data_IF_419133678917
#
_entry.id   IF_419133678917
#
_cell.length_a   1.000
_cell.length_b   1.000
_cell.length_c   1.000
_cell.angle_alpha   90.00
_cell.angle_beta   90.00
_cell.angle_gamma   90.00
#
_symmetry.space_group_name_H-M   'P 1'
#
loop_
_entity.id
_entity.type
_entity.pdbx_description
1 polymer ?
#
# COMPACT_ATOMS: atom_id res chain seq x y z
N UNK A 1 16.92 -5.23 -7.92
CA UNK A 1 17.96 -5.72 -7.94
C UNK A 1 17.62 -5.01 -9.80
N UNK A 2 18.15 -4.58 -10.69
CA UNK A 2 18.56 -4.03 -12.19
C UNK A 2 19.36 -5.10 -12.80
N UNK A 3 18.43 -5.87 -13.56
CA UNK A 3 19.23 -6.47 -14.78
C UNK A 3 20.06 -5.91 -15.57
N UNK A 4 21.60 -5.96 -15.45
CA UNK A 4 21.88 -5.20 -16.28
C UNK A 4 22.80 -6.47 -17.89
N UNK A 5 22.31 -6.51 -18.80
CA UNK A 5 22.83 -7.76 -19.88
C UNK A 5 23.61 -7.65 -19.94
N UNK A 6 24.87 -8.59 -19.60
CA UNK A 6 26.41 -8.25 -19.65
C UNK A 6 26.56 -9.12 -21.03
N UNK A 7 27.69 -8.22 -21.88
CA UNK A 7 28.24 -8.78 -23.15
C UNK A 7 29.24 -9.34 -22.44
N UNK A 8 30.17 -10.49 -22.47
CA UNK A 8 31.34 -10.96 -22.41
C UNK A 8 32.37 -9.68 -22.67
N UNK A 9 32.31 -9.28 -21.24
CA UNK A 9 33.44 -7.94 -21.38
C UNK A 9 35.08 -8.57 -19.96
N UNK A 10 36.27 -8.08 -20.60
CA UNK A 10 37.37 -8.03 -19.38
C UNK A 10 37.03 -7.23 -18.27
N UNK A 11 37.54 -6.91 -17.05
CA UNK A 11 36.89 -6.06 -15.99
C UNK A 11 37.54 -4.97 -16.54
N UNK A 12 38.57 -4.77 -17.63
CA UNK A 12 39.06 -3.38 -18.35
C UNK A 12 37.89 -2.20 -19.22
N UNK A 13 37.13 -3.29 -19.72
CA UNK A 13 36.14 -3.12 -20.23
C UNK A 13 34.61 -2.45 -19.45
N UNK A 14 34.43 -2.69 -18.27
CA UNK A 14 33.24 -2.32 -17.73
C UNK A 14 32.99 -1.04 -17.77
N UNK A 15 32.72 0.12 -18.23
CA UNK A 15 32.82 1.57 -18.19
C UNK A 15 31.66 1.96 -16.90
N UNK A 16 32.04 1.90 -15.91
CA UNK A 16 31.09 2.11 -14.75
C UNK A 16 30.59 3.74 -14.54
N UNK A 17 31.09 4.75 -15.18
CA UNK A 17 30.53 5.96 -15.58
C UNK A 17 29.42 5.88 -16.90
N UNK A 18 29.69 5.41 -17.82
CA UNK A 18 28.34 4.83 -18.42
C UNK A 18 27.08 4.26 -17.76
N UNK A 19 27.83 3.03 -16.91
CA UNK A 19 26.42 2.41 -16.24
C UNK A 19 25.83 3.30 -15.20
N UNK A 20 26.68 4.10 -14.70
CA UNK A 20 26.20 5.69 -14.19
C UNK A 20 25.04 6.24 -14.60
N UNK A 21 25.56 6.61 -16.06
CA UNK A 21 24.44 7.67 -16.70
C UNK A 21 23.22 6.87 -16.90
N UNK A 22 23.00 5.50 -17.29
CA UNK A 22 22.22 4.73 -17.48
C UNK A 22 21.34 4.47 -15.81
N UNK A 23 21.49 4.09 -14.91
CA UNK A 23 20.81 3.69 -13.97
C UNK A 23 20.60 5.25 -13.45
N UNK A 24 21.15 6.15 -12.73
CA UNK A 24 21.31 7.27 -12.30
C UNK A 24 19.91 7.72 -12.02
N UNK A 25 19.37 7.99 -10.74
CA UNK A 25 17.90 8.62 -10.62
C UNK A 25 18.16 9.62 -9.39
N UNK A 26 18.38 10.95 -9.92
CA UNK A 26 17.87 12.38 -8.62
C UNK A 26 16.88 11.83 -7.84
N UNK A 27 17.12 12.04 -6.20
CA UNK A 27 16.39 11.65 -5.62
C UNK A 27 15.30 13.09 -5.09
N UNK A 28 14.08 12.70 -5.62
CA UNK A 28 12.99 14.12 -5.48
C UNK A 28 11.97 13.71 -4.19
N UNK A 29 11.88 14.37 -3.43
CA UNK A 29 10.61 14.57 -2.85
C UNK A 29 9.53 15.18 -2.97
N UNK A 30 7.99 14.24 -2.78
CA UNK A 30 7.05 14.59 -3.46
C UNK A 30 6.18 16.02 -3.20
N UNK A 31 6.16 16.68 -4.29
CA UNK A 31 5.29 18.20 -4.30
C UNK A 31 3.95 18.20 -4.70
N UNK A 32 3.40 19.30 -4.35
CA UNK A 32 2.09 19.58 -5.23
C UNK A 32 2.48 20.98 -5.65
N UNK A 33 1.22 21.08 -6.82
CA UNK A 33 1.08 22.77 -7.55
C UNK A 33 -0.42 23.06 -7.12
N UNK A 34 -0.93 24.31 -6.87
CA UNK A 34 -1.94 24.83 -6.30
C UNK A 34 -2.96 24.55 -7.82
N UNK A 35 -2.40 25.97 -9.01
CA UNK A 35 -2.94 25.90 -10.04
C UNK A 35 -2.68 25.88 -11.43
N UNK A 36 -2.67 24.86 -12.58
CA UNK A 36 -3.34 23.26 -11.85
C UNK A 36 -2.98 22.56 -10.72
N UNK A 37 -3.79 21.88 -10.11
CA UNK A 37 -3.52 21.48 -9.11
C UNK A 37 -3.16 19.66 -9.67
N UNK A 38 -2.35 19.56 -9.20
CA UNK A 38 -1.09 18.46 -9.60
C UNK A 38 -0.11 18.06 -8.57
N UNK A 39 -0.29 16.61 -8.26
CA UNK A 39 0.67 15.96 -7.52
C UNK A 39 1.99 15.46 -8.31
N UNK A 40 2.95 15.92 -7.76
CA UNK A 40 4.27 15.06 -8.73
C UNK A 40 4.91 14.08 -7.29
N UNK A 41 4.67 12.85 -7.74
CA UNK A 41 5.23 12.22 -6.85
C UNK A 41 6.92 11.88 -7.16
N UNK A 42 6.98 11.28 -5.45
CA UNK A 42 8.90 11.23 -4.83
C UNK A 42 9.39 10.43 -5.91
N UNK A 43 11.07 10.56 -6.31
CA UNK A 43 11.55 9.59 -6.81
C UNK A 43 12.43 8.99 -5.93
N UNK A 44 12.47 7.75 -5.54
CA UNK A 44 13.99 7.26 -5.29
C UNK A 44 15.04 7.59 -5.36
N UNK A 45 16.29 7.91 -4.97
CA UNK A 45 17.88 8.45 -5.61
C UNK A 45 18.12 7.14 -5.97
N UNK A 46 18.62 6.82 -6.90
CA UNK A 46 19.48 5.69 -7.50
C UNK A 46 20.79 6.04 -7.94
N UNK A 47 21.94 5.57 -7.08
CA UNK A 47 23.62 5.65 -7.77
C UNK A 47 24.16 4.59 -7.44
N UNK A 48 25.47 4.30 -8.12
CA UNK A 48 26.32 3.15 -8.01
C UNK A 48 27.55 3.44 -7.14
N UNK A 49 27.09 2.41 -6.06
CA UNK A 49 28.40 2.31 -5.15
C UNK A 49 29.62 1.94 -5.87
N UNK A 50 30.77 3.14 -6.52
CA UNK A 50 31.67 2.88 -7.12
C UNK A 50 32.56 2.65 -6.69
N UNK A 51 32.83 2.50 -4.86
CA UNK A 51 33.93 2.19 -4.59
C UNK A 51 33.95 0.71 -4.51
N UNK A 52 32.81 0.38 -3.79
CA UNK A 52 32.76 -0.92 -3.74
C UNK A 52 32.41 -2.14 -5.39
N UNK A 53 31.90 -1.41 -5.99
CA UNK A 53 31.94 -1.58 -6.96
C UNK A 53 33.82 -1.84 -8.15
N UNK A 54 34.41 -1.11 -7.63
CA UNK A 54 35.50 -1.22 -7.96
C UNK A 54 36.84 -1.76 -7.17
N UNK A 55 36.25 -2.89 -5.88
CA UNK A 55 37.08 -3.73 -5.94
C UNK A 55 36.24 -5.24 -5.90
N UNK A 56 34.96 -5.19 -6.53
CA UNK A 56 34.62 -6.42 -7.07
C UNK A 56 35.22 -6.79 -8.87
N UNK A 57 35.34 -5.75 -9.35
CA UNK A 57 35.92 -5.39 -10.81
C UNK A 57 37.37 -5.63 -10.84
N UNK A 58 38.42 -6.27 -9.39
CA UNK A 58 39.63 -6.64 -8.87
C UNK A 58 39.76 -8.38 -9.36
N UNK A 59 38.41 -8.90 -9.58
CA UNK A 59 38.61 -10.54 -9.66
C UNK A 59 38.11 -10.23 -11.01
N UNK A 60 38.26 -11.39 -11.90
CA UNK A 60 37.41 -11.92 -13.26
C UNK A 60 36.47 -12.94 -12.92
N UNK A 61 35.60 -12.11 -13.71
CA UNK A 61 34.34 -13.15 -13.15
C UNK A 61 33.25 -13.35 -14.69
N UNK A 62 32.62 -14.10 -14.59
CA UNK A 62 31.51 -14.10 -15.55
C UNK A 62 30.42 -13.30 -16.08
N UNK A 63 30.23 -13.05 -14.33
CA UNK A 63 29.06 -11.45 -13.95
C UNK A 63 29.42 -11.25 -13.07
N UNK A 64 28.82 -9.83 -13.19
CA UNK A 64 29.09 -8.85 -11.69
C UNK A 64 27.85 -8.13 -11.35
N UNK A 65 27.32 -8.34 -10.06
CA UNK A 65 26.41 -7.35 -9.41
C UNK A 65 26.94 -6.53 -8.86
N UNK A 66 26.76 -5.01 -9.47
CA UNK A 66 27.35 -3.96 -9.47
C UNK A 66 26.32 -2.90 -8.31
N UNK A 67 26.99 -2.76 -6.96
CA UNK A 67 26.18 -2.71 -5.61
C UNK A 67 25.60 -0.74 -6.21
N UNK A 68 24.39 -0.61 -5.76
CA UNK A 68 23.72 0.30 -5.36
C UNK A 68 23.39 0.94 -4.36
N UNK A 69 23.79 2.57 -4.04
CA UNK A 69 22.94 3.62 -3.36
C UNK A 69 21.73 3.46 -3.68
N UNK A 70 20.88 3.48 -2.28
CA UNK A 70 19.24 4.04 -3.00
C UNK A 70 19.20 4.82 -1.65
N UNK A 71 18.68 6.56 -2.25
CA UNK A 71 18.20 6.73 -1.00
C UNK A 71 16.78 7.18 -1.54
N UNK A 72 16.08 7.09 -0.12
CA UNK A 72 14.55 7.90 0.07
C UNK A 72 14.39 9.06 0.01
N UNK A 73 13.21 9.70 -0.47
CA UNK A 73 12.99 10.71 -0.49
C UNK A 73 12.34 11.14 0.77
N UNK A 74 12.56 12.51 1.57
CA UNK A 74 12.27 13.05 2.44
C UNK A 74 10.94 13.19 2.72
N UNK A 75 9.87 13.40 1.83
CA UNK A 75 8.94 13.33 1.91
C UNK A 75 7.99 12.15 0.49
N UNK A 76 7.17 12.02 0.89
CA UNK A 76 6.16 10.80 0.06
C UNK A 76 5.27 11.47 -0.39
N UNK A 77 4.25 11.03 -1.42
CA UNK A 77 2.71 11.40 -1.82
C UNK A 77 2.02 11.16 -0.62
N UNK A 78 2.22 10.26 0.36
CA UNK A 78 1.72 9.94 1.11
C UNK A 78 1.82 11.15 2.43
N UNK A 79 2.57 11.95 2.54
CA UNK A 79 2.94 12.60 3.67
C UNK A 79 2.44 13.88 3.18
N UNK A 80 2.37 14.59 1.93
CA UNK A 80 2.24 15.73 1.35
C UNK A 80 0.61 15.57 1.17
N UNK A 81 -0.25 14.37 0.93
CA UNK A 81 -1.53 13.78 1.05
C UNK A 81 -2.23 14.46 2.23
N UNK A 82 -1.66 14.86 3.50
CA UNK A 82 -2.59 15.44 4.56
C UNK A 82 -2.02 17.19 4.47
N UNK A 83 -1.32 17.82 3.81
CA UNK A 83 -1.50 19.55 3.29
C UNK A 83 -2.51 19.52 2.09
N UNK A 84 -2.40 18.34 0.96
CA UNK A 84 -3.36 18.63 0.03
C UNK A 84 -4.18 18.88 0.04
N UNK A 85 -5.36 17.74 1.11
CA UNK A 85 -6.59 17.54 1.11
C UNK A 85 -6.86 17.75 2.85
N UNK A 86 -7.48 19.03 2.65
CA UNK A 86 -8.04 19.56 4.52
C UNK A 86 -9.44 19.29 4.35
N UNK A 87 -9.89 18.82 3.44
CA UNK A 87 -11.73 18.53 3.30
C UNK A 87 -11.72 17.59 3.70
N UNK A 88 -12.58 17.25 4.44
CA UNK A 88 -13.33 15.51 5.10
C UNK A 88 -14.46 15.26 4.33
N UNK A 89 -14.50 14.52 3.39
CA UNK A 89 -15.14 14.24 2.90
C UNK A 89 -16.60 13.31 3.28
N UNK A 90 -15.99 12.78 4.21
CA UNK A 90 -17.14 11.30 4.84
C UNK A 90 -16.05 10.70 5.82
N UNK A 91 -17.07 10.48 6.96
CA UNK A 91 -16.90 9.51 8.08
C UNK A 91 -17.68 8.88 8.31
N UNK A 92 -17.10 7.34 8.62
CA UNK A 92 -17.46 5.65 9.15
C UNK A 92 -17.18 5.45 10.41
N UNK A 93 -17.69 4.78 11.50
CA UNK A 93 -17.34 3.89 12.31
C UNK A 93 -18.23 2.99 12.70
N UNK A 94 -17.63 2.01 13.00
CA UNK A 94 -18.03 0.96 13.87
C UNK A 94 -17.63 -0.20 14.87
N UNK A 95 -18.35 -0.65 15.83
CA UNK A 95 -17.95 -0.78 17.44
C UNK A 95 -17.25 -2.47 16.78
N UNK A 96 -16.40 -2.72 17.64
CA UNK A 96 -15.97 -3.94 17.90
C UNK A 96 -15.72 -4.41 19.80
N UNK A 97 -15.44 -5.79 19.91
CA UNK A 97 -15.42 -5.75 21.42
C UNK A 97 -13.99 -6.32 21.57
N UNK A 98 -12.87 -5.05 22.39
CA UNK A 98 -11.55 -5.20 22.40
C UNK A 98 -11.07 -6.11 23.22
N UNK A 99 -11.73 -6.86 24.21
CA UNK A 99 -11.23 -7.95 25.20
C UNK A 99 -10.67 -9.20 23.94
N UNK A 100 -10.99 -9.25 22.64
CA UNK A 100 -10.61 -10.26 21.60
C UNK A 100 -9.13 -9.44 21.09
N UNK A 101 -8.05 -10.03 21.48
CA UNK A 101 -6.65 -9.76 21.72
C UNK A 101 -6.53 -9.66 20.32
N UNK A 102 -6.52 -11.42 19.35
CA UNK A 102 -6.63 -11.60 18.25
C UNK A 102 -7.02 -10.77 17.34
N UNK A 103 -8.38 -10.21 17.30
CA UNK A 103 -9.22 -9.72 16.46
C UNK A 103 -8.25 -8.27 16.51
N UNK A 104 -8.21 -8.14 17.75
CA UNK A 104 -8.28 -6.19 17.58
C UNK A 104 -6.80 -5.95 17.04
N UNK A 105 -5.75 -7.00 17.41
CA UNK A 105 -4.87 -7.07 16.37
C UNK A 105 -5.21 -6.58 15.01
N UNK A 106 -5.34 -7.56 14.71
CA UNK A 106 -5.95 -7.65 13.56
C UNK A 106 -6.59 -5.99 12.61
N UNK A 107 -7.94 -5.99 13.23
CA UNK A 107 -8.02 -4.75 12.67
C UNK A 107 -7.27 -3.55 13.07
N UNK A 108 -6.33 -3.37 14.00
CA UNK A 108 -4.75 -2.38 14.25
C UNK A 108 -4.11 -2.92 12.90
N UNK A 109 -3.71 -3.91 12.98
CA UNK A 109 -3.20 -4.10 11.15
C UNK A 109 -3.55 -3.64 10.07
N UNK A 110 -4.65 -3.89 9.85
CA UNK A 110 -5.79 -3.99 8.66
C UNK A 110 -5.67 -2.12 8.54
N UNK A 111 -6.06 -1.19 9.59
CA UNK A 111 -6.27 0.05 9.79
C UNK A 111 -4.66 0.71 9.56
N UNK A 112 -3.37 0.27 9.78
CA UNK A 112 -2.57 0.74 10.14
C UNK A 112 -2.29 0.74 8.35
N UNK A 113 -2.32 -0.31 7.31
CA UNK A 113 -1.72 -0.44 6.29
C UNK A 113 -2.78 0.13 5.30
N UNK A 114 -4.16 0.57 5.11
CA UNK A 114 -4.81 1.64 4.74
C UNK A 114 -4.68 3.16 4.89
N UNK A 115 -4.19 3.17 6.52
CA UNK A 115 -4.49 4.61 6.86
C UNK A 115 -2.58 5.54 5.97
N UNK A 116 -3.55 6.64 5.34
CA UNK A 116 -2.67 7.46 5.31
C UNK A 116 -2.53 7.07 3.74
N UNK A 117 -3.24 6.30 2.87
CA UNK A 117 -3.21 5.65 1.50
C UNK A 117 -3.97 7.41 1.01
N UNK A 118 -2.89 7.73 -0.07
CA UNK A 118 -3.35 8.95 -1.40
C UNK A 118 -3.97 8.67 -2.32
N UNK A 119 -5.13 8.57 -2.96
CA UNK A 119 -5.29 8.35 -4.43
C UNK A 119 -5.49 10.02 -5.35
N UNK A 120 -4.46 9.16 -6.15
CA UNK A 120 -4.70 10.41 -7.26
C UNK A 120 -6.57 10.55 -8.38
N UNK A 121 -6.61 11.46 -8.68
CA UNK A 121 -7.89 11.65 -9.42
C UNK A 121 -7.79 10.24 -10.75
N UNK A 122 -8.86 9.75 -10.52
CA UNK A 122 -8.95 8.30 -11.78
C UNK A 122 -8.30 7.38 -11.02
N UNK A 123 -7.34 7.35 -10.16
CA UNK A 123 -6.85 6.04 -9.68
C UNK A 123 -7.92 4.97 -8.52
N UNK A 124 -7.72 3.89 -8.66
CA UNK A 124 -8.15 2.65 -8.37
C UNK A 124 -7.48 2.76 -6.77
N UNK A 125 -8.83 2.09 -5.95
CA UNK A 125 -8.04 1.44 -4.99
C UNK A 125 -8.21 0.29 -4.37
N UNK A 126 -7.49 -1.00 -3.97
CA UNK A 126 -8.14 -2.22 -4.18
C UNK A 126 -7.60 -2.71 -2.18
N UNK A 127 -8.59 -2.84 -1.68
CA UNK A 127 -8.47 -3.56 -0.01
C UNK A 127 -7.11 -4.55 0.25
N UNK A 128 -7.26 -5.48 -0.94
CA UNK A 128 -6.22 -6.65 -0.72
C UNK A 128 -4.94 -6.34 -1.24
N UNK A 129 -4.52 -5.63 -2.43
CA UNK A 129 -3.31 -5.01 -3.06
C UNK A 129 -2.59 -4.28 -1.51
N UNK A 130 -3.67 -3.53 -0.90
CA UNK A 130 -3.27 -2.47 0.17
C UNK A 130 -2.87 -3.21 1.46
N UNK A 131 -3.59 -4.05 1.73
CA UNK A 131 -3.58 -4.79 3.06
C UNK A 131 -2.38 -6.19 2.80
N UNK A 132 -2.48 -6.38 1.55
CA UNK A 132 -1.82 -8.06 1.31
C UNK A 132 -1.98 -9.00 2.09
N UNK A 133 -1.70 -10.19 1.69
CA UNK A 133 -1.97 -11.72 2.46
C UNK A 133 -1.99 -11.54 4.42
N UNK A 134 -2.63 -12.22 4.62
CA UNK A 134 -3.12 -12.06 6.01
C UNK A 134 -2.55 -13.72 6.43
N UNK A 135 -1.03 -13.07 6.65
CA UNK A 135 0.17 -14.47 7.21
C UNK A 135 0.41 -13.86 8.42
N UNK A 136 0.79 -15.26 9.60
CA UNK A 136 1.50 -14.82 10.90
C UNK A 136 2.74 -13.71 10.87
N UNK A 137 3.76 -14.17 9.42
CA UNK A 137 4.62 -13.53 9.18
C UNK A 137 4.68 -12.42 9.47
N UNK A 138 3.47 -11.80 8.34
CA UNK A 138 2.52 -10.01 8.38
C UNK A 138 2.27 -9.46 9.56
N UNK A 139 2.21 -10.67 10.63
CA UNK A 139 1.70 -10.09 12.15
C UNK A 139 -0.04 -10.45 12.31
N UNK A 140 -0.24 -10.49 11.52
CA UNK A 140 -1.48 -10.91 11.96
C UNK A 140 -1.84 -12.71 13.12
N UNK A 141 -3.30 -12.48 13.33
CA UNK A 141 -3.11 -13.46 14.53
C UNK A 141 -4.98 -14.19 14.00
N UNK A 142 -4.88 -15.27 14.78
CA UNK A 142 -6.64 -16.34 15.07
C UNK A 142 -7.25 -15.56 15.25
N UNK A 143 -8.53 -15.28 14.91
CA UNK A 143 -9.63 -14.71 15.43
C UNK A 143 -10.15 -15.33 14.79
N UNK A 144 -12.36 -14.97 15.28
CA UNK A 144 -13.18 -15.81 14.51
C UNK A 144 -13.50 -14.93 13.10
N UNK A 145 -13.45 -15.63 12.34
CA UNK A 145 -14.19 -15.77 10.47
C UNK A 145 -15.39 -16.40 10.51
N UNK A 146 -15.77 -16.02 9.34
CA UNK A 146 -17.19 -16.49 8.99
C UNK A 146 -16.84 -17.26 7.63
N UNK A 147 -17.11 -18.78 7.71
CA UNK A 147 -16.43 -19.36 7.03
C UNK A 147 -17.56 -20.35 6.50
N UNK A 148 -18.25 -20.17 5.23
CA UNK A 148 -19.40 -20.94 4.44
C UNK A 148 -20.36 -21.56 6.21
N UNK A 149 -20.90 -19.74 6.32
CA UNK A 149 -22.12 -19.55 7.27
C UNK A 149 -21.61 -20.36 8.68
N UNK A 150 -20.20 -20.83 8.79
CA UNK A 150 -19.78 -21.28 10.45
C UNK A 150 -18.77 -20.25 10.72
N UNK A 151 -18.80 -20.34 11.82
CA UNK A 151 -18.22 -19.53 12.87
C UNK A 151 -16.66 -20.40 13.42
N UNK A 152 -15.72 -20.01 12.77
CA UNK A 152 -13.93 -20.76 13.09
C UNK A 152 -12.83 -20.02 13.20
N UNK A 153 -12.23 -20.68 13.74
CA UNK A 153 -10.94 -19.85 13.67
C UNK A 153 -10.12 -19.52 12.91
N UNK A 154 -9.68 -18.45 12.22
CA UNK A 154 -8.72 -18.32 11.27
C UNK A 154 -7.79 -17.19 11.01
N UNK A 155 -6.76 -17.01 10.10
CA UNK A 155 -6.07 -16.15 10.07
C UNK A 155 -6.73 -14.89 9.93
N UNK A 156 -6.45 -13.26 10.51
CA UNK A 156 -6.78 -12.41 10.25
C UNK A 156 -8.49 -12.00 10.46
N UNK A 157 -8.99 -12.79 11.20
CA UNK A 157 -10.31 -12.78 11.73
C UNK A 157 -10.30 -11.05 12.23
N UNK A 158 -11.79 -10.89 11.56
CA UNK A 158 -12.11 -9.23 11.90
C UNK A 158 -11.98 -8.22 11.04
N UNK A 159 -11.04 -8.37 9.36
CA UNK A 159 -10.78 -7.39 8.57
C UNK A 159 -11.86 -6.83 7.66
N UNK A 160 -12.56 -7.80 7.71
CA UNK A 160 -13.95 -7.61 7.12
C UNK A 160 -14.68 -6.22 7.54
N UNK A 161 -14.58 -6.55 8.80
CA UNK A 161 -15.21 -5.16 10.01
C UNK A 161 -14.48 -3.93 9.43
N UNK A 162 -13.02 -3.81 9.18
CA UNK A 162 -12.20 -2.49 8.47
C UNK A 162 -12.49 -1.95 7.05
N UNK A 163 -12.83 -3.46 6.15
CA UNK A 163 -13.37 -2.94 4.51
C UNK A 163 -14.82 -2.79 4.41
N UNK A 164 -15.77 -3.11 5.58
CA UNK A 164 -16.65 -2.26 5.46
C UNK A 164 -16.81 -0.94 5.72
N UNK A 165 -15.98 -0.84 7.29
CA UNK A 165 -16.27 0.78 7.67
C UNK A 165 -15.36 1.68 6.84
N UNK A 166 -14.14 0.96 5.58
CA UNK A 166 -13.98 2.03 4.91
C UNK A 166 -15.44 1.90 3.47
N UNK A 167 -15.77 1.26 3.20
CA UNK A 167 -16.98 1.07 2.59
C UNK A 167 -17.86 1.77 2.50
N UNK A 168 -18.78 2.14 3.52
CA UNK A 168 -19.44 3.00 3.81
C UNK A 168 -19.00 4.51 4.06
N UNK A 169 -17.72 4.80 4.38
CA UNK A 169 -17.23 6.04 4.29
C UNK A 169 -17.08 6.28 2.94
N UNK A 170 -16.75 5.85 2.36
CA UNK A 170 -16.55 5.52 0.58
C UNK A 170 -17.80 5.99 0.16
N UNK A 171 -19.13 5.11 0.32
CA UNK A 171 -20.33 5.60 -0.42
C UNK A 171 -20.91 7.11 0.15
N UNK A 172 -20.74 7.08 1.65
CA UNK A 172 -20.90 8.64 1.71
C UNK A 172 -20.08 9.29 1.41
N UNK A 173 -19.19 9.73 0.88
CA UNK A 173 -18.12 10.19 0.17
C UNK A 173 -18.64 10.17 -1.44
N UNK A 174 -19.59 9.51 -1.85
CA UNK A 174 -20.03 9.32 -3.06
C UNK A 174 -18.77 9.07 -4.23
N UNK A 175 -18.16 8.27 -3.97
CA UNK A 175 -16.95 7.58 -4.37
C UNK A 175 -17.40 6.45 -5.53
N UNK A 176 -17.24 6.10 -6.51
CA UNK A 176 -17.30 5.08 -7.19
C UNK A 176 -16.95 3.64 -6.77
N UNK A 177 -17.64 2.74 -6.66
CA UNK A 177 -17.21 1.60 -5.90
C UNK A 177 -17.26 0.40 -7.28
N UNK A 178 -16.05 0.38 -7.61
CA UNK A 178 -16.12 -0.75 -8.75
C UNK A 178 -16.08 -1.81 -8.37
N UNK A 179 -15.59 -2.83 -6.98
CA UNK A 179 -15.64 -4.26 -6.68
C UNK A 179 -16.62 -4.59 -5.02
N UNK A 180 -17.43 -4.93 -5.13
CA UNK A 180 -17.57 -5.22 -3.60
C UNK A 180 -18.81 -6.49 -3.67
N UNK A 181 -18.15 -7.19 -2.57
CA UNK A 181 -19.14 -8.55 -2.11
C UNK A 181 -19.65 -7.92 -0.44
N UNK A 182 -21.11 -8.55 -0.43
CA UNK A 182 -21.68 -9.20 0.97
C UNK A 182 -21.26 -10.26 1.43
N UNK A 183 -21.35 -10.04 2.68
CA UNK A 183 -21.24 -11.67 3.80
C UNK A 183 -22.55 -12.46 2.96
N UNK A 184 -22.23 -13.84 3.63
CA UNK A 184 -23.68 -14.29 2.92
C UNK A 184 -24.75 -14.28 4.13
N UNK A 185 -24.04 -13.73 5.29
CA UNK A 185 -24.85 -13.21 6.56
C UNK A 185 -24.37 -11.88 7.28
N UNK A 186 -26.06 -11.64 7.20
CA UNK A 186 -25.69 -10.14 8.11
C UNK A 186 -25.18 -10.05 9.44
N UNK A 187 -24.16 -9.12 9.32
CA UNK A 187 -22.89 -9.33 10.24
C UNK A 187 -23.35 -8.11 11.72
N UNK A 188 -22.61 -8.43 12.66
CA UNK A 188 -23.36 -7.61 13.90
C UNK A 188 -22.92 -6.02 13.75
N UNK A 189 -22.00 -5.85 13.18
CA UNK A 189 -21.50 -4.53 13.14
C UNK A 189 -21.60 -3.51 12.32
N UNK A 190 -22.54 -3.65 11.19
CA UNK A 190 -23.34 -3.02 10.21
C UNK A 190 -25.20 -3.48 10.17
N UNK A 191 -25.66 -2.54 9.29
CA UNK A 191 -27.13 -3.33 9.14
C UNK A 191 -26.39 -4.19 7.46
N UNK A 192 -28.03 -4.68 7.13
CA UNK A 192 -27.94 -5.69 6.05
C UNK A 192 -27.61 -5.10 4.70
N UNK A 193 -26.43 -5.13 3.92
CA UNK A 193 -26.42 -4.71 2.57
C UNK A 193 -25.33 -3.42 2.78
N UNK A 194 -24.67 -3.21 3.85
CA UNK A 194 -23.83 -2.13 4.36
C UNK A 194 -22.17 -2.49 4.29
N UNK A 195 -22.18 -3.84 3.85
CA UNK A 195 -20.65 -4.53 4.82
C UNK A 195 -20.08 -4.78 2.45
N UNK A 196 -18.98 -5.12 3.10
CA UNK A 196 -17.84 -5.81 2.30
C UNK A 196 -17.43 -6.68 2.63
N UNK A 197 -17.11 -7.71 2.16
CA UNK A 197 -16.43 -8.80 2.92
C UNK A 197 -14.96 -8.76 1.89
N UNK A 198 -13.95 -9.22 2.52
CA UNK A 198 -12.86 -9.54 1.56
C UNK A 198 -11.74 -10.79 2.16
N UNK A 199 -11.55 -11.35 0.96
CA UNK A 199 -10.80 -12.69 1.22
C UNK A 199 -9.52 -12.53 0.00
N UNK A 200 -8.41 -12.61 0.49
CA UNK A 200 -7.77 -12.81 -0.29
C UNK A 200 -7.36 -13.86 -1.59
N UNK A 201 -6.91 -13.30 -2.64
CA UNK A 201 -6.96 -13.87 -3.60
C UNK A 201 -8.49 -14.10 -4.70
N UNK A 202 -9.27 -13.98 -3.97
CA UNK A 202 -10.54 -14.39 -4.24
C UNK A 202 -11.81 -13.14 -4.21
N UNK A 203 -11.74 -12.37 -2.90
CA UNK A 203 -13.19 -11.42 -2.88
C UNK A 203 -12.09 -10.13 -2.49
N UNK A 204 -12.63 -9.11 -3.30
CA UNK A 204 -11.33 -7.49 -3.00
C UNK A 204 -12.39 -6.53 -2.66
N UNK A 205 -12.63 -5.70 -2.19
CA UNK A 205 -13.11 -4.08 -2.10
C UNK A 205 -12.05 -3.14 -2.82
N UNK A 206 -12.83 -2.42 -3.77
CA UNK A 206 -12.02 -1.68 -4.66
C UNK A 206 -12.84 -0.23 -4.97
N UNK A 207 -12.33 0.87 -4.94
CA UNK A 207 -12.98 1.95 -5.66
C UNK A 207 -12.28 2.77 -6.07
N UNK A 208 -12.68 3.73 -6.64
CA UNK A 208 -12.21 5.07 -7.56
C UNK A 208 -12.33 5.99 -6.93
N UNK A 209 -11.14 6.79 -6.85
CA UNK A 209 -11.15 8.67 -6.49
C UNK A 209 -11.84 9.29 -8.07
N UNK A 210 -13.10 9.31 -7.90
CA UNK A 210 -14.31 10.30 -9.00
C UNK A 210 -13.69 11.39 -8.66
N UNK A 211 -13.13 12.02 -7.92
CA UNK A 211 -12.86 13.55 -8.12
C UNK A 211 -11.95 14.34 -8.15
N UNK A 212 -11.33 15.41 -8.41
CA UNK A 212 -10.53 16.28 -9.56
C UNK A 212 -9.58 16.54 -8.57
N UNK A 213 -9.32 16.01 -7.38
CA UNK A 213 -8.50 16.52 -6.39
C UNK A 213 -8.04 14.95 -5.81
N UNK A 214 -7.23 14.75 -5.56
CA UNK A 214 -6.69 13.52 -4.31
C UNK A 214 -6.97 13.25 -3.47
N UNK A 215 -7.51 12.08 -2.88
CA UNK A 215 -8.34 11.93 -1.61
C UNK A 215 -7.37 11.39 -0.78
N UNK A 216 -7.47 10.72 0.77
CA UNK A 216 -6.62 10.69 1.50
C UNK A 216 -7.25 9.80 2.30
N UNK A 217 -7.08 8.73 2.61
CA UNK A 217 -7.65 7.63 3.75
C UNK A 217 -6.93 7.51 4.68
N UNK A 218 -8.11 8.34 6.40
CA UNK A 218 -7.17 8.13 7.46
C UNK A 218 -8.80 6.60 8.33
N UNK A 219 -7.58 5.99 9.07
CA UNK A 219 -8.28 4.55 9.34
C UNK A 219 -7.14 4.87 10.77
N UNK A 220 -8.10 4.72 11.99
CA UNK A 220 -8.22 4.29 13.46
C UNK A 220 -8.86 3.53 14.14
N UNK A 221 -8.17 2.52 14.99
CA UNK A 221 -8.61 1.51 15.76
C UNK A 221 -8.38 1.88 17.33
N UNK A 222 -9.58 2.51 18.07
CA UNK A 222 -9.34 2.48 19.06
C UNK A 222 -9.73 1.59 20.42
N UNK A 223 -9.04 1.45 21.12
CA UNK A 223 -9.95 0.09 22.59
C UNK A 223 -8.05 -0.66 22.55
#
# INVERSE_FOLDING_TARGET
>A
TIEIPLITAEPDDIDLEKIHQEVYKEVKDAYYTKEPFTIYPEVEGIDIDKENAKLLLVEEKEQYEIPLIITKPAKTTRDIGTEASPDLLATFSTKYLASNVGRTTNLRLAAQKINGTVLLPGEEFSYNKTVGERTRAAGFKEAAVLNAGRVENGLGGGICQISTTLYDAVVMADLDVTVRRNHQFVTSYVGGGKDATVVWGSQDFKFKNTRKYPIRITATVQG
#
